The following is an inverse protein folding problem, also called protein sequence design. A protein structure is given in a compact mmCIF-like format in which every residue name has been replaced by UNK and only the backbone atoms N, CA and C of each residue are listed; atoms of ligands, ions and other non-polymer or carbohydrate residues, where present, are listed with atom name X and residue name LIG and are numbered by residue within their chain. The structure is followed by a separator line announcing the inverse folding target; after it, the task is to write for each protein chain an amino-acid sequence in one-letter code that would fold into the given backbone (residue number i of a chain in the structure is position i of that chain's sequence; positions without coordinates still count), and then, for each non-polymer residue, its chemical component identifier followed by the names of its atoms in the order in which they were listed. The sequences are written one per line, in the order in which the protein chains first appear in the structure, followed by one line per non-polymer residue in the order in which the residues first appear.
data_IF_852333031013
#
_entry.id   IF_852333031013
#
_cell.length_a   1.000
_cell.length_b   1.000
_cell.length_c   1.000
_cell.angle_alpha   90.00
_cell.angle_beta   90.00
_cell.angle_gamma   90.00
#
_symmetry.space_group_name_H-M   'P 1'
#
loop_
_entity.id
_entity.type
_entity.pdbx_description
1 polymer ?
#
# COMPACT_ATOMS: atom_id res chain seq x y z
N UNK A 1 12.06 16.90 15.40
CA UNK A 1 11.44 18.15 14.74
C UNK A 1 11.17 17.68 13.29
N UNK A 2 11.50 16.62 12.81
CA UNK A 2 10.48 15.82 11.92
C UNK A 2 9.21 15.36 12.32
N UNK A 3 8.64 14.84 12.87
CA UNK A 3 7.35 14.26 13.05
C UNK A 3 6.79 16.04 13.35
N UNK A 4 7.23 17.09 14.22
CA UNK A 4 6.80 18.08 14.16
C UNK A 4 6.31 18.92 12.86
N UNK A 5 7.07 18.72 11.83
CA UNK A 5 7.03 19.27 10.74
C UNK A 5 6.05 18.53 9.73
N UNK A 6 6.03 17.06 9.62
CA UNK A 6 4.97 16.46 9.02
C UNK A 6 3.60 16.69 9.48
N UNK A 7 3.17 16.84 11.07
CA UNK A 7 1.90 17.57 11.52
C UNK A 7 1.15 18.26 10.79
N UNK A 8 2.00 19.42 10.10
CA UNK A 8 2.15 20.70 9.48
C UNK A 8 1.23 20.10 8.12
N UNK A 9 0.45 21.13 7.43
CA UNK A 9 -0.40 20.80 6.22
C UNK A 9 0.09 22.14 4.90
N UNK A 10 1.66 21.77 5.30
CA UNK A 10 2.39 22.69 4.28
C UNK A 10 2.88 21.17 3.12
N UNK A 11 2.38 21.73 1.93
CA UNK A 11 2.82 20.71 0.79
C UNK A 11 4.50 21.08 0.44
N UNK A 12 5.51 22.09 0.89
CA UNK A 12 6.44 21.90 0.59
C UNK A 12 7.17 20.85 1.33
N UNK A 13 7.01 19.92 2.60
CA UNK A 13 7.23 18.61 3.13
C UNK A 13 7.12 17.91 2.45
N UNK A 14 6.14 17.82 1.44
CA UNK A 14 5.79 16.40 0.24
C UNK A 14 7.40 16.52 -0.29
N UNK A 15 8.30 17.72 -0.70
CA UNK A 15 9.08 17.59 -0.84
C UNK A 15 10.56 16.76 -0.54
N UNK A 16 10.36 16.55 0.82
CA UNK A 16 10.95 15.86 1.38
C UNK A 16 10.85 14.62 1.10
N UNK A 17 9.86 13.78 0.52
CA UNK A 17 9.79 12.56 -0.06
C UNK A 17 10.70 12.34 -1.32
N UNK A 18 11.02 13.43 -2.28
CA UNK A 18 12.24 12.95 -3.00
C UNK A 18 13.48 12.98 -2.63
N UNK A 19 13.59 13.04 -0.94
CA UNK A 19 15.00 12.94 -0.91
C UNK A 19 14.89 11.50 -0.05
N UNK A 20 14.08 11.26 1.23
CA UNK A 20 13.48 10.08 1.45
C UNK A 20 13.06 8.86 0.97
N UNK A 21 12.65 9.10 -0.24
CA UNK A 21 12.39 7.90 -0.87
C UNK A 21 14.24 7.55 -1.82
N UNK A 22 14.62 7.87 -2.40
CA UNK A 22 16.07 7.43 -3.18
C UNK A 22 16.80 6.96 -2.08
N UNK A 23 16.70 7.86 -0.69
CA UNK A 23 18.02 7.21 0.56
C UNK A 23 17.48 6.02 1.25
N UNK A 24 16.12 5.96 1.29
CA UNK A 24 15.96 4.63 1.18
C UNK A 24 15.80 2.71 0.64
N UNK A 25 16.27 3.39 -0.88
CA UNK A 25 16.19 2.91 -1.75
C UNK A 25 17.78 2.65 -2.05
N UNK A 26 18.69 3.36 -1.73
CA UNK A 26 20.30 3.94 -2.02
C UNK A 26 20.89 2.29 -2.22
N UNK A 27 20.80 1.41 -0.80
CA UNK A 27 21.83 -0.04 -0.78
C UNK A 27 21.24 -0.58 -1.46
N UNK A 28 19.58 -0.80 -2.24
CA UNK A 28 19.04 -1.55 -3.22
C UNK A 28 19.97 -1.59 -4.43
N UNK A 29 20.62 0.33 -4.85
CA UNK A 29 21.16 0.58 -5.92
C UNK A 29 23.04 -0.51 -6.03
N UNK A 30 23.25 0.00 -4.75
CA UNK A 30 24.12 -1.03 -4.65
C UNK A 30 24.54 -2.45 -4.88
N UNK A 31 24.03 -3.33 -4.17
CA UNK A 31 23.89 -4.61 -3.90
C UNK A 31 23.01 -5.06 -5.29
N UNK A 32 21.93 -4.17 -5.72
CA UNK A 32 20.44 -5.14 -6.76
C UNK A 32 19.48 -5.30 -6.24
N UNK A 33 18.41 -4.99 -6.88
CA UNK A 33 16.92 -5.24 -6.26
C UNK A 33 16.79 -6.87 -6.33
N UNK A 34 15.99 -7.46 -5.17
CA UNK A 34 15.80 -8.92 -5.77
C UNK A 34 14.19 -8.50 -6.82
N UNK A 35 14.87 -8.98 -7.76
CA UNK A 35 13.40 -9.41 -8.56
C UNK A 35 12.75 -10.87 -8.19
N UNK A 36 11.22 -10.84 -8.47
CA UNK A 36 10.79 -12.22 -8.07
C UNK A 36 10.70 -12.85 -9.21
N UNK A 37 11.17 -13.89 -8.93
CA UNK A 37 11.34 -15.19 -10.04
C UNK A 37 9.74 -15.70 -10.09
N UNK A 38 9.07 -15.50 -11.32
CA UNK A 38 8.52 -16.98 -11.23
C UNK A 38 7.38 -16.42 -12.63
N UNK A 39 6.15 -17.64 -12.82
CA UNK A 39 4.91 -17.13 -13.56
C UNK A 39 4.48 -15.45 -13.11
N UNK A 40 4.74 -14.43 -13.72
CA UNK A 40 3.64 -13.35 -13.80
C UNK A 40 2.37 -13.42 -14.31
N UNK A 41 1.79 -12.29 -13.84
CA UNK A 41 0.31 -11.83 -14.46
C UNK A 41 1.05 -11.08 -15.76
N UNK A 42 0.17 -10.55 -16.95
CA UNK A 42 0.81 -10.22 -18.00
C UNK A 42 0.71 -8.91 -17.93
N UNK A 43 0.34 -8.11 -17.07
CA UNK A 43 0.67 -6.49 -16.89
C UNK A 43 1.81 -6.48 -16.24
N UNK A 44 3.00 -7.19 -15.42
CA UNK A 44 4.16 -7.40 -14.96
C UNK A 44 5.24 -7.37 -15.33
N UNK A 45 4.87 -8.57 -16.69
CA UNK A 45 5.79 -8.97 -17.42
C UNK A 45 6.73 -7.57 -18.54
N UNK A 46 6.18 -6.57 -18.41
CA UNK A 46 7.42 -5.37 -19.33
C UNK A 46 8.18 -5.03 -18.45
N UNK A 47 7.46 -4.90 -16.35
CA UNK A 47 8.50 -4.69 -16.04
C UNK A 47 9.76 -5.86 -15.32
N UNK A 48 9.55 -7.29 -15.65
CA UNK A 48 10.21 -8.22 -15.57
C UNK A 48 11.13 -8.21 -16.02
N UNK A 49 11.09 -8.10 -17.57
CA UNK A 49 11.51 -7.96 -18.69
C UNK A 49 12.74 -6.78 -18.45
N UNK A 50 12.00 -5.46 -18.33
CA UNK A 50 12.84 -4.16 -18.19
C UNK A 50 14.23 -4.63 -16.74
N UNK A 51 13.59 -5.59 -15.82
CA UNK A 51 14.58 -5.50 -14.63
C UNK A 51 16.07 -6.49 -14.64
N UNK A 52 15.28 -7.21 -15.57
CA UNK A 52 15.95 -8.35 -16.08
C UNK A 52 17.04 -7.89 -17.10
N UNK A 53 16.82 -7.29 -18.00
CA UNK A 53 17.89 -6.73 -19.25
C UNK A 53 18.95 -5.66 -18.65
N UNK A 54 18.07 -4.64 -17.22
CA UNK A 54 19.02 -3.37 -16.67
C UNK A 54 18.73 -3.47 -15.45
N UNK A 55 19.25 -4.16 -14.46
CA UNK A 55 19.24 -4.23 -13.17
C UNK A 55 18.62 -2.78 -12.50
N UNK A 56 18.93 -1.70 -12.58
CA UNK A 56 18.85 -0.56 -12.21
C UNK A 56 17.74 -0.11 -12.19
N UNK A 57 17.01 -0.48 -12.82
CA UNK A 57 15.71 0.02 -13.51
C UNK A 57 14.92 -0.59 -12.53
N UNK A 58 15.04 -1.53 -11.92
CA UNK A 58 14.26 -2.16 -10.36
C UNK A 58 14.67 -1.47 -9.46
N UNK A 59 15.41 -0.97 -8.78
CA UNK A 59 15.48 0.26 -7.82
C UNK A 59 14.88 1.37 -8.17
N UNK A 60 15.36 2.14 -9.41
CA UNK A 60 14.21 3.21 -9.98
C UNK A 60 12.52 3.10 -10.09
N UNK A 61 12.33 2.21 -10.55
CA UNK A 61 10.44 1.83 -10.37
C UNK A 61 10.70 1.56 -8.87
N UNK A 62 11.21 0.73 -8.08
CA UNK A 62 11.25 0.89 -6.41
C UNK A 62 10.80 2.48 -5.93
N UNK A 63 11.52 3.42 -6.16
CA UNK A 63 11.93 4.47 -5.64
C UNK A 63 10.49 5.54 -6.45
N UNK A 64 10.20 5.21 -7.69
CA UNK A 64 8.86 5.81 -8.57
C UNK A 64 7.59 5.43 -7.61
N UNK A 65 7.56 4.29 -7.42
CA UNK A 65 6.65 3.55 -6.95
C UNK A 65 6.31 4.04 -5.34
N UNK A 66 7.63 3.69 -4.82
CA UNK A 66 7.62 4.77 -3.41
C UNK A 66 6.53 5.77 -3.23
N UNK A 67 7.34 7.05 -4.28
CA UNK A 67 7.11 8.29 -4.66
C UNK A 67 5.62 8.51 -4.92
N UNK A 68 4.86 7.85 -5.17
CA UNK A 68 3.70 7.63 -6.09
C UNK A 68 2.40 7.14 -4.87
N UNK A 69 3.01 6.00 -4.62
CA UNK A 69 2.28 5.09 -3.08
C UNK A 69 1.96 6.40 -2.25
N UNK A 70 3.22 6.60 -1.14
CA UNK A 70 3.07 7.64 -0.51
C UNK A 70 2.13 9.18 -0.58
N UNK A 71 2.81 9.82 -2.00
CA UNK A 71 1.64 10.52 -2.12
C UNK A 71 0.22 10.26 -2.46
N UNK A 72 0.02 9.59 -3.16
CA UNK A 72 -1.75 8.98 -2.99
C UNK A 72 -2.12 8.26 -1.69
N UNK A 73 -1.64 7.94 -1.03
CA UNK A 73 -1.58 7.47 0.10
C UNK A 73 -2.05 8.81 0.97
N UNK A 74 -1.25 9.43 1.24
CA UNK A 74 -1.37 11.18 2.14
C UNK A 74 -2.91 11.73 1.41
N UNK A 75 -2.95 12.04 -0.04
CA UNK A 75 -3.92 12.38 -0.37
C UNK A 75 -5.43 11.65 0.01
N UNK A 76 -5.47 10.30 -0.17
CA UNK A 76 -6.50 9.57 0.22
C UNK A 76 -6.77 9.44 1.65
N UNK A 77 -6.00 9.92 2.68
CA UNK A 77 -6.08 10.25 3.98
C UNK A 77 -6.68 11.61 4.30
N UNK A 78 -5.83 12.67 3.60
CA UNK A 78 -6.55 13.57 3.87
C UNK A 78 -7.77 14.10 3.01
N UNK A 79 -8.33 13.89 1.61
CA UNK A 79 -9.40 13.95 0.92
C UNK A 79 -10.32 12.85 1.62
N UNK A 80 -10.46 12.03 2.18
CA UNK A 80 -11.11 10.98 2.98
C UNK A 80 -11.79 11.14 4.68
N UNK A 81 -11.10 12.27 4.94
CA UNK A 81 -10.87 12.87 6.28
C UNK A 81 -10.93 11.71 7.11
N UNK A 82 -10.05 11.18 7.08
CA UNK A 82 -9.67 9.61 7.78
C UNK A 82 -9.11 10.28 9.34
N UNK A 83 -8.25 11.25 9.02
CA UNK A 83 -7.65 12.19 10.34
C UNK A 83 -8.94 13.26 10.62
N UNK A 84 -8.92 13.94 12.02
CA UNK A 84 -9.55 14.99 12.31
C UNK A 84 -9.14 16.13 11.59
N UNK A 85 -7.62 16.26 11.60
CA UNK A 85 -7.16 17.45 11.06
C UNK A 85 -5.60 16.89 9.90
N UNK A 86 -6.03 17.34 8.84
CA UNK A 86 -5.06 17.37 7.66
C UNK A 86 -3.68 17.13 8.00
N UNK A 87 -2.66 16.58 7.68
CA UNK A 87 -1.56 16.54 7.34
C UNK A 87 -0.35 15.71 6.61
N UNK A 88 0.28 15.50 6.57
CA UNK A 88 1.60 14.43 5.75
C UNK A 88 2.23 13.21 6.60
N UNK A 89 2.26 13.11 7.93
CA UNK A 89 2.28 11.78 8.77
C UNK A 89 2.43 10.38 7.68
N UNK A 90 1.02 10.43 7.06
CA UNK A 90 1.05 9.17 6.11
C UNK A 90 2.47 8.71 4.99
N UNK A 91 2.33 10.27 4.45
CA UNK A 91 3.99 10.43 3.20
C UNK A 91 5.04 9.59 3.75
N UNK A 92 5.61 10.38 5.43
CA UNK A 92 6.41 10.18 5.77
C UNK A 92 6.63 8.59 6.09
N UNK A 93 5.62 8.07 6.97
CA UNK A 93 5.85 6.70 7.48
C UNK A 93 5.23 5.87 6.58
N UNK A 94 4.96 5.86 5.12
CA UNK A 94 5.33 4.97 3.97
C UNK A 94 6.15 4.20 3.93
N UNK A 95 7.28 5.16 3.63
CA UNK A 95 8.62 4.81 2.95
C UNK A 95 9.20 3.90 4.02
N UNK A 96 9.36 4.48 5.48
CA UNK A 96 9.88 3.95 6.53
C UNK A 96 9.34 2.99 6.81
N UNK A 97 8.39 2.64 6.84
CA UNK A 97 7.55 1.29 7.15
C UNK A 97 8.23 -0.08 5.89
N UNK A 98 8.00 0.68 4.86
CA UNK A 98 8.35 -0.11 3.50
C UNK A 98 9.28 -1.14 3.59
N UNK A 99 10.66 -0.22 4.33
CA UNK A 99 12.33 -0.80 4.26
C UNK A 99 12.69 -1.01 5.71
N UNK A 100 12.04 -0.29 6.72
CA UNK A 100 11.92 -0.50 7.99
C UNK A 100 11.36 -2.33 8.57
N UNK A 101 10.54 -2.59 7.38
CA UNK A 101 9.97 -3.91 7.99
C UNK A 101 10.55 -4.83 8.05
N UNK A 102 10.38 -6.41 8.30
CA UNK A 102 11.03 -7.19 7.79
C UNK A 102 11.00 -8.45 6.70
N UNK A 103 10.00 -7.44 6.00
CA UNK A 103 9.78 -8.08 4.87
C UNK A 103 10.56 -7.23 3.59
N UNK A 104 11.03 -8.25 2.83
CA UNK A 104 12.16 -7.55 1.65
C UNK A 104 11.07 -6.57 0.93
N UNK A 105 12.23 -5.41 0.91
CA UNK A 105 11.83 -4.14 0.04
C UNK A 105 12.21 -4.49 -1.66
N UNK A 106 11.35 -4.80 -2.08
CA UNK A 106 11.50 -5.02 -3.83
C UNK A 106 10.47 -4.35 -4.37
N UNK A 107 10.86 -4.20 -6.02
CA UNK A 107 9.65 -3.88 -6.69
C UNK A 107 8.99 -5.07 -7.17
N UNK A 108 7.85 -5.25 -6.38
CA UNK A 108 6.92 -6.69 -6.38
C UNK A 108 6.06 -6.50 -7.23
N UNK A 109 5.15 -7.52 -7.85
CA UNK A 109 3.77 -7.16 -8.26
C UNK A 109 2.72 -6.15 -7.34
N UNK A 110 3.11 -6.76 -6.50
CA UNK A 110 2.16 -6.20 -5.44
C UNK A 110 2.48 -4.64 -5.22
N UNK A 111 3.66 -4.00 -4.87
CA UNK A 111 3.69 -2.66 -5.28
C UNK A 111 3.53 -1.87 -6.25
N UNK A 112 4.21 -2.41 -7.40
CA UNK A 112 3.33 -2.04 -8.79
C UNK A 112 1.85 -1.94 -9.45
N UNK A 113 0.98 -3.10 -8.64
CA UNK A 113 -0.56 -2.74 -8.80
C UNK A 113 -1.06 -1.88 -7.63
N UNK A 114 -0.74 -1.75 -6.60
CA UNK A 114 -0.55 -0.69 -5.00
C UNK A 114 -1.21 0.10 -5.83
N UNK A 115 -1.14 1.43 -6.65
CA UNK A 115 -1.63 2.92 -6.89
C UNK A 115 -2.72 2.56 -7.69
N UNK A 116 -2.78 1.42 -8.44
CA UNK A 116 -4.36 1.52 -9.28
C UNK A 116 -5.08 1.27 -8.07
N UNK A 117 -4.80 0.32 -7.10
CA UNK A 117 -5.88 -0.06 -5.91
C UNK A 117 -5.83 1.23 -5.18
N UNK A 118 -4.93 2.12 -4.98
CA UNK A 118 -5.13 3.11 -3.89
C UNK A 118 -6.44 4.01 -4.91
N UNK A 119 -6.00 4.24 -5.77
CA UNK A 119 -6.69 4.76 -6.97
C UNK A 119 -8.12 4.51 -6.97
N UNK A 120 -8.67 3.09 -6.99
CA UNK A 120 -9.85 2.84 -7.03
C UNK A 120 -10.39 3.17 -5.82
N UNK A 121 -9.91 3.09 -4.29
CA UNK A 121 -10.26 2.83 -3.20
C UNK A 121 -11.00 4.93 -3.15
N UNK A 122 -9.88 5.42 -3.84
CA UNK A 122 -10.14 6.89 -3.59
C UNK A 122 -11.44 6.85 -4.56
N UNK A 123 -11.64 6.54 -5.61
CA UNK A 123 -12.65 6.88 -6.17
C UNK A 123 -14.32 6.60 -5.98
N UNK A 124 -14.29 4.92 -5.63
CA UNK A 124 -14.78 4.13 -4.94
C UNK A 124 -15.55 5.56 -3.48
N UNK A 125 -14.55 5.84 -2.75
CA UNK A 125 -14.74 6.30 -1.29
C UNK A 125 -15.33 7.62 -1.58
N UNK A 126 -15.45 8.52 -2.86
CA UNK A 126 -15.60 9.36 -3.95
C UNK A 126 -16.95 9.62 -3.64
N UNK A 127 -17.88 8.16 -3.93
CA UNK A 127 -19.29 8.45 -4.14
C UNK A 127 -19.98 8.59 -2.85
N UNK A 128 -19.29 8.88 -1.78
CA UNK A 128 -20.58 9.48 -0.61
C UNK A 128 -20.80 10.31 -0.72
N UNK A 129 -22.41 10.03 -0.19
CA UNK A 129 -23.68 11.51 -0.50
C UNK A 129 -23.73 11.75 -1.74
N UNK A 130 -23.28 11.00 -2.76
CA UNK A 130 -24.01 11.49 -4.81
C UNK A 130 -24.53 10.73 -4.85
N UNK A 131 -25.60 11.02 -5.69
CA UNK A 131 -26.70 10.32 -6.08
C UNK A 131 -26.54 9.32 -7.21
N UNK A 132 -25.69 9.60 -8.12
CA UNK A 132 -24.80 8.95 -9.18
C UNK A 132 -23.34 8.97 -9.01
N UNK A 133 -23.43 7.03 -8.88
CA UNK A 133 -22.32 6.64 -8.11
C UNK A 133 -21.77 5.53 -9.44
N UNK A 134 -22.67 5.09 -10.16
CA UNK A 134 -22.21 3.71 -10.58
C UNK A 134 -20.90 4.18 -11.62
N UNK A 135 -20.58 5.22 -12.35
CA UNK A 135 -19.93 5.67 -13.54
C UNK A 135 -18.64 5.22 -12.76
N UNK A 136 -18.57 6.23 -11.64
CA UNK A 136 -17.04 5.83 -10.40
C UNK A 136 -16.83 4.21 -10.24
N UNK A 137 -17.85 3.51 -9.45
CA UNK A 137 -18.11 2.72 -9.34
C UNK A 137 -17.78 1.81 -10.15
N UNK A 138 -17.89 1.90 -11.38
CA UNK A 138 -17.27 0.95 -12.38
C UNK A 138 -15.65 1.05 -13.08
N UNK A 139 -15.13 2.76 -12.98
CA UNK A 139 -14.15 2.73 -13.35
C UNK A 139 -13.18 2.66 -11.90
N UNK A 140 -13.52 2.62 -10.55
CA UNK A 140 -13.04 2.13 -9.64
C UNK A 140 -12.64 0.48 -9.55
N UNK A 141 -13.99 -0.91 -10.29
CA UNK A 141 -13.73 -1.85 -10.94
C UNK A 141 -12.79 -2.03 -11.70
N UNK A 142 -12.82 -0.72 -12.88
CA UNK A 142 -11.38 -1.39 -13.77
C UNK A 142 -10.06 -0.96 -13.00
N UNK A 143 -10.12 -0.60 -12.24
CA UNK A 143 -8.86 0.02 -11.70
C UNK A 143 -8.17 -1.23 -10.64
N UNK A 144 -9.49 -1.78 -10.36
CA UNK A 144 -8.69 -2.89 -9.49
C UNK A 144 -8.82 -4.17 -10.58
N UNK A 145 -9.29 -4.27 -11.73
CA UNK A 145 -9.02 -5.17 -12.90
C UNK A 145 -7.46 -5.08 -13.44
N UNK A 146 -7.30 -3.65 -13.19
CA UNK A 146 -5.43 -3.07 -13.50
C UNK A 146 -4.81 -3.61 -12.45
N UNK A 147 -4.88 -3.29 -11.21
CA UNK A 147 -4.26 -3.86 -10.41
C UNK A 147 -4.29 -5.61 -10.00
N UNK A 148 -4.78 -6.21 -10.59
CA UNK A 148 -4.85 -7.82 -10.88
C UNK A 148 -4.20 -8.45 -11.83
N UNK A 149 -4.07 -7.16 -13.13
CA UNK A 149 -3.00 -7.48 -13.85
C UNK A 149 -1.76 -7.48 -13.70
N UNK A 150 -1.67 -6.72 -12.48
CA UNK A 150 0.04 -6.43 -11.77
C UNK A 150 -0.05 -7.80 -10.63
N UNK A 151 -0.78 -7.73 -9.96
CA UNK A 151 -0.87 -8.74 -8.93
C UNK A 151 -2.12 -9.39 -8.64
N UNK A 152 -2.53 -10.64 -8.90
CA UNK A 152 -3.52 -11.23 -9.28
C UNK A 152 -4.93 -11.35 -7.89
N UNK A 153 -4.29 -11.45 -6.58
CA UNK A 153 -4.77 -11.34 -5.46
C UNK A 153 -5.50 -9.91 -4.92
N UNK A 154 -5.02 -8.88 -5.76
CA UNK A 154 -5.84 -7.62 -6.14
C UNK A 154 -7.17 -7.78 -6.24
N UNK A 155 -7.88 -8.57 -7.46
CA UNK A 155 -9.04 -9.09 -7.66
C UNK A 155 -9.97 -9.03 -6.44
N UNK A 156 -9.37 -9.43 -5.15
CA UNK A 156 -10.18 -9.73 -3.79
C UNK A 156 -10.28 -8.18 -3.19
N UNK A 157 -9.87 -7.60 -3.88
CA UNK A 157 -10.24 -5.57 -3.22
C UNK A 157 -11.69 -5.09 -3.89
N UNK A 158 -12.54 -6.13 -5.04
CA UNK A 158 -13.66 -5.98 -5.14
C UNK A 158 -14.55 -6.19 -3.92
N UNK A 159 -14.11 -7.08 -3.07
CA UNK A 159 -15.08 -7.39 -1.67
C UNK A 159 -14.67 -6.04 -0.66
N UNK A 160 -13.29 -4.90 -0.63
CA UNK A 160 -13.29 -4.14 -0.02
C UNK A 160 -14.21 -2.64 -0.79
N UNK A 161 -14.40 -3.05 -1.83
CA UNK A 161 -15.44 -1.85 -2.64
C UNK A 161 -17.19 -2.27 -2.49
N UNK A 162 -17.58 -3.50 -2.42
CA UNK A 162 -18.21 -4.24 -1.58
C UNK A 162 -18.89 -3.27 -0.16
N UNK A 163 -17.69 -3.42 0.62
CA UNK A 163 -18.18 -3.17 2.10
C UNK A 163 -18.37 -1.89 2.43
N UNK A 164 -17.34 -0.72 1.35
CA UNK A 164 -16.88 0.50 1.30
C UNK A 164 -18.82 1.08 1.20
N UNK A 165 -19.15 0.26 -0.29
CA UNK A 165 -20.61 0.87 -0.64
C UNK A 165 -21.59 0.33 0.44
N UNK A 166 -21.68 -0.60 1.43
CA UNK A 166 -22.59 -1.02 2.34
C UNK A 166 -22.61 0.00 3.49
N UNK A 167 -21.22 0.30 3.84
CA UNK A 167 -21.26 1.25 4.63
C UNK A 167 -21.98 3.34 4.25
N UNK A 168 -21.34 2.95 3.04
CA UNK A 168 -21.37 4.37 2.98
C UNK A 168 -22.77 4.79 1.69
N UNK A 169 -23.45 4.25 1.61
CA UNK A 169 -24.64 3.93 1.13
C UNK A 169 -25.84 3.05 1.22
N UNK A 170 -26.88 3.43 1.13
CA UNK A 170 -28.13 2.25 1.65
C UNK A 170 -28.12 1.15 0.19
N UNK A 171 -28.16 0.41 0.21
CA UNK A 171 -28.19 -0.74 0.04
C UNK A 171 -28.80 -0.95 -1.51
N UNK A 172 -28.02 -0.74 -2.99
CA UNK A 172 -28.47 -1.18 -4.18
C UNK A 172 -27.71 -1.83 -4.93
N UNK A 173 -27.96 -3.22 -5.65
CA UNK A 173 -27.60 -4.29 -6.02
C UNK A 173 -26.66 -3.94 -6.98
N UNK A 174 -27.30 -2.85 -7.80
CA UNK A 174 -26.01 -2.29 -8.61
C UNK A 174 -24.75 -1.31 -7.91
N UNK A 175 -24.85 -1.18 -7.25
CA UNK A 175 -23.52 -0.48 -6.47
C UNK A 175 -22.48 -1.43 -6.33
N UNK A 176 -22.77 -3.19 -6.33
CA UNK A 176 -22.13 -4.48 -5.90
C UNK A 176 -21.94 -4.94 -7.05
N UNK A 177 -22.80 -5.07 -8.33
CA UNK A 177 -22.50 -5.49 -9.62
C UNK A 177 -21.74 -5.35 -10.32
N UNK A 178 -21.87 -3.48 -9.88
CA UNK A 178 -21.02 -2.51 -11.32
C UNK A 178 -19.55 -2.71 -11.01
N UNK A 179 -18.69 -2.21 -9.96
CA UNK A 179 -17.42 -2.43 -10.03
C UNK A 179 -17.04 -4.10 -10.41
N UNK A 180 -17.43 -5.21 -9.88
CA UNK A 180 -17.66 -6.48 -10.68
C UNK A 180 -17.30 -6.49 -12.13
N UNK A 181 -18.29 -5.91 -12.79
CA UNK A 181 -18.06 -5.71 -14.10
C UNK A 181 -16.99 -4.95 -14.52
N UNK A 182 -16.73 -3.95 -13.67
CA UNK A 182 -15.24 -3.14 -14.20
C UNK A 182 -14.44 -3.85 -13.98
N UNK A 183 -14.13 -4.49 -12.69
CA UNK A 183 -13.33 -5.64 -12.77
C UNK A 183 -12.68 -6.70 -13.97
N UNK A 184 -14.10 -7.49 -14.54
CA UNK A 184 -13.80 -8.20 -15.18
C UNK A 184 -14.09 -8.05 -16.42
N UNK A 185 -14.26 -7.07 -16.97
CA UNK A 185 -14.01 -6.33 -18.49
C UNK A 185 -12.48 -5.88 -18.58
N UNK A 186 -11.69 -5.77 -17.63
CA UNK A 186 -10.37 -5.39 -17.93
C UNK A 186 -9.36 -6.49 -18.12
N UNK A 187 -9.92 -7.82 -17.10
CA UNK A 187 -9.23 -8.75 -17.25
C UNK A 187 -9.54 -9.66 -18.46
N UNK A 188 -11.09 -9.79 -18.67
CA UNK A 188 -10.96 -10.32 -20.18
C UNK A 188 -10.51 -9.73 -21.49
N UNK A 189 -10.64 -8.54 -21.48
CA UNK A 189 -9.60 -7.45 -22.54
C UNK A 189 -8.08 -8.16 -22.80
N UNK A 190 -7.84 -8.08 -21.58
CA UNK A 190 -6.19 -8.68 -21.36
C UNK A 190 -5.95 -10.32 -21.41
N UNK A 191 -6.91 -10.79 -21.24
CA UNK A 191 -7.16 -11.97 -21.68
C UNK A 191 -6.91 -12.36 -22.84
N UNK A 192 -8.01 -11.66 -23.95
CA UNK A 192 -8.34 -11.95 -24.65
C UNK A 192 -6.78 -11.06 -26.04
N UNK A 193 -6.31 -10.04 -25.22
CA UNK A 193 -4.87 -9.84 -25.93
C UNK A 193 -3.41 -10.76 -25.92
N UNK A 194 -3.64 -11.34 -24.79
CA UNK A 194 -2.73 -12.29 -24.55
C UNK A 194 -3.56 -13.77 -25.41
N UNK A 195 -4.28 -14.05 -25.20
CA UNK A 195 -4.85 -15.39 -26.58
C UNK A 195 -4.67 -15.31 -27.61
N UNK A 196 -4.81 -13.41 -28.23
CA UNK A 196 -4.64 -13.23 -29.77
C UNK A 196 -2.93 -13.20 -30.19
N UNK A 197 -2.17 -12.81 -29.00
CA UNK A 197 -0.59 -12.61 -29.05
C UNK A 197 0.18 -13.80 -28.67
N UNK A 198 -0.48 -14.59 -28.57
CA UNK A 198 0.61 -16.01 -28.51
C UNK A 198 1.70 -15.27 -26.90
N UNK A 199 1.03 -14.28 -26.38
CA UNK A 199 2.23 -13.82 -25.86
C UNK A 199 2.74 -14.89 -24.65
N UNK A 200 1.82 -15.37 -23.63
CA UNK A 200 2.37 -16.50 -22.66
C UNK A 200 2.09 -15.76 -21.41
N UNK A 201 2.27 -15.92 -20.21
CA UNK A 201 1.92 -15.51 -18.93
C UNK A 201 0.96 -15.30 -18.28
N UNK A 202 -0.42 -16.08 -18.42
CA UNK A 202 -1.66 -16.25 -18.03
C UNK A 202 -1.20 -17.18 -17.04
N UNK A 203 -1.06 -16.41 -15.83
CA UNK A 203 -0.40 -17.20 -14.43
C UNK A 203 -1.11 -16.83 -13.51
N UNK A 204 -2.43 -16.49 -13.12
CA UNK A 204 -2.93 -16.32 -11.98
C UNK A 204 -2.69 -16.80 -10.72
N UNK A 205 -2.98 -18.00 -10.68
CA UNK A 205 -2.42 -18.72 -9.57
C UNK A 205 -0.52 -18.97 -9.21
N UNK A 206 -0.13 -18.75 -10.59
CA UNK A 206 1.48 -18.35 -10.46
C UNK A 206 1.89 -17.07 -9.70
N UNK A 207 1.15 -16.52 -9.87
CA UNK A 207 1.47 -14.86 -9.13
C UNK A 207 1.62 -14.85 -7.66
N UNK A 208 0.83 -15.87 -7.14
CA UNK A 208 0.71 -16.41 -5.89
C UNK A 208 2.27 -17.28 -5.10
N UNK A 209 2.38 -18.16 -6.55
CA UNK A 209 3.45 -19.37 -6.48
C UNK A 209 4.95 -18.98 -6.22
N UNK A 210 5.23 -17.31 -6.14
CA UNK A 210 6.76 -17.16 -6.37
C UNK A 210 6.81 -17.40 -4.57
N UNK A 211 7.90 -18.25 -4.72
CA UNK A 211 8.53 -18.40 -3.38
C UNK A 211 9.33 -17.27 -2.55
N UNK A 212 9.34 -17.10 -1.38
CA UNK A 212 10.82 -16.54 -0.91
C UNK A 212 11.68 -17.47 -0.83
N UNK A 213 13.21 -16.42 -1.72
CA UNK A 213 14.52 -16.89 -1.27
C UNK A 213 14.68 -15.70 0.04
N UNK A 214 15.00 -16.92 0.97
CA UNK A 214 15.58 -16.56 2.14
C UNK A 214 16.43 -15.20 2.35
N UNK A 215 15.87 -14.52 3.12
CA UNK A 215 16.37 -12.91 3.11
C UNK A 215 18.21 -13.60 4.01
N UNK A 216 18.92 -12.73 3.35
CA UNK A 216 20.18 -12.79 4.27
C UNK A 216 20.17 -12.38 5.23
N UNK A 217 20.65 -13.29 6.52
CA UNK A 217 20.74 -12.48 7.89
C UNK A 217 21.14 -10.67 7.99
N UNK A 218 19.90 -10.03 8.34
CA UNK A 218 20.15 -8.74 8.55
C UNK A 218 19.95 -8.00 9.64
N UNK A 219 20.81 -6.81 9.86
CA UNK A 219 21.31 -6.59 11.26
C UNK A 219 20.20 -6.62 12.06
N UNK A 220 20.21 -6.68 13.48
CA UNK A 220 19.40 -6.67 14.21
C UNK A 220 18.39 -5.54 14.48
N UNK A 221 18.84 -4.58 14.00
CA UNK A 221 18.06 -3.32 14.25
C UNK A 221 16.99 -3.03 12.99
N UNK A 222 17.35 -3.73 12.00
CA UNK A 222 16.06 -4.27 10.98
C UNK A 222 14.97 -4.93 11.72
N UNK A 223 15.70 -6.75 12.08
CA UNK A 223 14.86 -7.52 12.26
C UNK A 223 13.82 -7.67 13.56
N UNK A 224 14.27 -6.61 14.37
CA UNK A 224 13.95 -6.92 15.65
C UNK A 224 13.55 -5.38 16.22
N UNK A 225 14.73 -4.38 16.26
CA UNK A 225 14.39 -3.19 16.75
C UNK A 225 13.17 -2.51 15.88
N UNK A 226 13.13 -2.36 14.72
CA UNK A 226 12.06 -1.77 14.39
C UNK A 226 10.70 -2.62 14.15
N UNK A 227 10.52 -3.85 13.98
CA UNK A 227 9.12 -4.57 14.29
C UNK A 227 8.42 -4.07 15.98
N UNK A 228 9.39 -4.04 16.76
CA UNK A 228 9.14 -3.84 17.75
C UNK A 228 8.87 -2.61 18.50
N UNK A 229 9.74 -1.45 17.64
CA UNK A 229 9.05 0.17 17.44
C UNK A 229 7.99 0.09 17.08
N UNK A 230 7.71 -0.08 15.48
CA UNK A 230 6.08 -0.88 15.17
C UNK A 230 5.18 -1.41 15.81
N UNK A 231 5.47 -2.33 16.61
CA UNK A 231 4.03 -2.99 17.71
C UNK A 231 4.14 -2.34 18.26
N UNK A 232 4.71 -1.87 19.24
CA UNK A 232 4.75 -0.61 20.11
C UNK A 232 3.98 0.48 20.42
N UNK A 233 4.08 1.09 18.95
CA UNK A 233 3.22 2.11 18.03
C UNK A 233 1.68 1.71 17.51
N UNK A 234 1.68 0.68 17.54
CA UNK A 234 0.36 -0.27 17.12
C UNK A 234 -0.01 -0.37 18.03
N UNK A 235 0.21 -0.96 19.45
CA UNK A 235 -0.54 -0.86 20.55
C UNK A 235 -1.05 0.16 21.37
N UNK A 236 -0.23 1.34 20.53
CA UNK A 236 -0.94 2.64 21.18
C UNK A 236 -1.82 3.27 20.11
N UNK A 237 -2.12 2.70 19.04
CA UNK A 237 -2.79 3.28 17.70
C UNK A 237 -4.34 2.73 17.96
N UNK A 238 -4.45 1.38 18.48
CA UNK A 238 -5.25 0.86 18.77
C UNK A 238 -6.58 1.91 19.71
N UNK A 239 -5.93 2.02 20.91
CA UNK A 239 -6.99 3.01 21.74
C UNK A 239 -6.95 4.37 21.52
N UNK A 240 -6.29 4.91 20.59
CA UNK A 240 -6.39 6.13 19.97
C UNK A 240 -6.98 6.50 19.19
N UNK A 241 -7.43 5.16 18.14
CA UNK A 241 -8.19 5.33 17.24
C UNK A 241 -9.33 4.78 17.36
N UNK A 242 -9.98 3.75 18.00
CA UNK A 242 -11.06 3.58 18.94
C UNK A 242 -11.75 4.81 19.36
N UNK A 243 -10.82 5.90 20.18
CA UNK A 243 -11.98 6.84 20.72
C UNK A 243 -12.08 7.96 19.60
N UNK A 244 -10.90 8.02 18.74
CA UNK A 244 -11.06 8.87 17.47
C UNK A 244 -12.15 8.59 16.59
N UNK A 245 -12.47 7.27 16.83
CA UNK A 245 -13.37 6.48 15.74
C UNK A 245 -15.21 6.58 16.24
N UNK A 246 -15.42 6.74 18.54
CA UNK A 246 -16.56 7.00 19.10
C UNK A 246 -17.16 8.38 18.91
N UNK A 247 -15.68 9.32 18.58
CA UNK A 247 -16.37 10.89 18.74
C UNK A 247 -16.85 11.01 17.47
N UNK A 248 -16.44 10.65 16.01
CA UNK A 248 -16.41 11.01 14.87
C UNK A 248 -18.11 11.00 14.59
N UNK A 249 -18.25 12.07 13.38
CA UNK A 249 -19.39 11.58 12.96
C UNK A 249 -19.59 11.10 11.86
N UNK A 250 -21.32 10.48 11.71
CA UNK A 250 -21.22 9.05 10.70
C UNK A 250 -20.77 9.22 9.26
N UNK A 251 -20.12 10.37 8.90
CA UNK A 251 -19.08 10.33 7.34
C UNK A 251 -18.06 9.82 7.48
N UNK A 252 -17.34 10.47 8.63
CA UNK A 252 -16.05 9.87 8.81
C UNK A 252 -15.78 8.20 9.35
N UNK A 253 -16.98 8.01 10.26
CA UNK A 253 -16.75 6.69 10.55
C UNK A 253 -17.31 5.79 9.84
N UNK A 254 -17.46 6.32 8.46
CA UNK A 254 -18.02 5.11 7.23
C UNK A 254 -16.63 5.00 6.53
N UNK A 255 -15.94 6.32 6.37
CA UNK A 255 -14.79 6.55 5.57
C UNK A 255 -13.76 5.80 6.35
N UNK A 256 -13.29 5.58 7.63
CA UNK A 256 -12.52 5.11 8.57
C UNK A 256 -12.87 3.09 8.51
N UNK A 257 -14.17 3.19 8.81
CA UNK A 257 -14.28 1.24 8.37
C UNK A 257 -14.13 1.31 6.73
N UNK A 258 -14.22 1.74 6.07
CA UNK A 258 -13.81 1.47 5.17
C UNK A 258 -12.73 1.34 4.58
N UNK A 259 -11.45 2.05 5.06
CA UNK A 259 -10.47 1.89 5.53
C UNK A 259 -9.89 0.37 6.40
N UNK A 260 -10.84 0.37 7.27
CA UNK A 260 -10.37 -1.25 8.22
C UNK A 260 -10.58 -2.04 7.37
N UNK A 261 -11.87 -2.21 6.38
CA UNK A 261 -11.90 -2.92 5.54
C UNK A 261 -10.75 -3.47 4.41
N UNK A 262 -10.29 -2.46 4.24
CA UNK A 262 -9.10 -2.41 3.09
C UNK A 262 -8.14 -3.10 4.15
N UNK A 263 -7.38 -2.37 5.22
CA UNK A 263 -6.19 -2.86 5.81
C UNK A 263 -6.02 -4.37 6.13
N UNK A 264 -7.94 -4.78 6.61
CA UNK A 264 -8.30 -5.74 7.20
C UNK A 264 -8.04 -6.80 5.49
N UNK A 265 -8.32 -6.51 4.31
CA UNK A 265 -8.48 -7.39 2.97
C UNK A 265 -7.03 -7.36 2.78
N UNK A 266 -6.09 -6.11 3.11
CA UNK A 266 -4.42 -6.33 2.91
C UNK A 266 -3.69 -7.46 3.64
N UNK A 267 -4.51 -7.87 4.94
CA UNK A 267 -3.84 -8.76 6.18
C UNK A 267 -4.26 -10.04 5.70
N UNK A 268 -5.28 -10.34 5.36
CA UNK A 268 -6.04 -11.46 4.39
C UNK A 268 -5.12 -11.91 3.25
N UNK A 269 -4.77 -11.23 2.81
CA UNK A 269 -3.85 -11.36 1.69
C UNK A 269 -2.60 -11.67 2.00
N UNK A 270 -1.76 -10.96 3.08
CA UNK A 270 -1.08 -11.59 3.60
C UNK A 270 -0.68 -12.67 4.57
N UNK A 271 -1.46 -13.24 4.74
CA UNK A 271 -2.24 -14.28 5.75
C UNK A 271 -2.55 -15.68 4.55
N UNK A 272 -2.63 -15.25 3.70
CA UNK A 272 -3.12 -16.46 2.61
C UNK A 272 -1.75 -16.72 1.72
N UNK A 273 -1.13 -15.74 1.67
CA UNK A 273 0.24 -15.76 0.97
C UNK A 273 1.19 -15.99 2.12
N UNK A 274 1.19 -16.39 3.24
CA UNK A 274 1.87 -16.86 4.17
C UNK A 274 1.31 -18.37 4.43
N UNK A 275 0.11 -18.91 4.43
CA UNK A 275 -0.20 -20.16 4.03
C UNK A 275 0.36 -20.98 3.15
N UNK A 276 0.40 -20.31 2.41
CA UNK A 276 0.72 -21.19 0.77
C UNK A 276 2.53 -20.99 0.69
N UNK A 277 3.25 -20.20 1.40
CA UNK A 277 4.74 -20.11 1.96
C UNK A 277 4.82 -19.41 0.57
N UNK A 278 4.68 -18.18 0.70
CA UNK A 278 5.04 -17.27 -0.60
C UNK A 278 5.45 -16.18 0.11
N UNK A 279 6.08 -15.39 -0.93
CA UNK A 279 6.59 -13.76 -0.52
C UNK A 279 5.62 -12.82 -0.39
N UNK A 280 6.03 -12.18 1.44
CA UNK A 280 4.75 -11.62 1.70
C UNK A 280 5.39 -9.81 1.22
N UNK A 281 4.24 -9.13 0.51
CA UNK A 281 4.68 -8.18 0.00
C UNK A 281 4.71 -7.34 1.05
N UNK A 282 5.77 -6.47 1.23
CA UNK A 282 5.99 -5.09 2.53
C UNK A 282 4.94 -4.49 2.19
N UNK A 283 4.77 -3.94 0.90
CA UNK A 283 3.54 -2.71 0.59
C UNK A 283 2.03 -2.84 1.47
N UNK A 284 1.62 -4.43 1.09
CA UNK A 284 0.03 -4.99 2.16
C UNK A 284 0.47 -4.41 3.20
N UNK A 285 1.51 -4.65 4.25
CA UNK A 285 1.70 -4.05 5.49
C UNK A 285 1.59 -2.48 5.39
N UNK A 286 3.13 -2.24 5.20
CA UNK A 286 3.55 -1.05 4.80
C UNK A 286 2.05 0.01 4.78
N UNK A 287 1.55 0.25 3.88
CA UNK A 287 0.35 1.26 3.32
C UNK A 287 -0.97 1.06 4.58
N UNK A 288 -1.64 0.10 4.75
CA UNK A 288 -2.38 0.31 6.14
C UNK A 288 -1.85 0.54 7.60
N UNK A 289 -0.72 0.48 7.71
CA UNK A 289 0.22 1.03 8.55
C UNK A 289 0.31 2.35 8.57
N UNK A 290 0.78 2.73 8.13
CA UNK A 290 1.51 4.20 7.74
C UNK A 290 0.26 5.24 7.88
N UNK A 291 -1.23 4.83 7.60
CA UNK A 291 -2.62 5.62 8.04
C UNK A 291 -2.68 5.15 9.54
N UNK A 292 -2.56 4.19 9.98
CA UNK A 292 -2.76 3.75 11.58
C UNK A 292 -2.19 4.56 12.48
N UNK A 293 -0.55 4.12 12.66
CA UNK A 293 0.56 4.68 12.79
C UNK A 293 0.61 6.06 12.87
N UNK A 294 -0.22 6.92 11.85
CA UNK A 294 -0.57 9.05 12.24
C UNK A 294 -1.42 8.74 12.95
N UNK A 295 -1.94 8.24 13.39
CA UNK A 295 -2.74 8.71 14.87
C UNK A 295 -2.30 8.91 15.82
N UNK A 296 -1.66 7.83 16.50
CA UNK A 296 -0.45 7.86 17.82
C UNK A 296 0.37 9.33 17.77
N UNK A 297 0.67 9.45 16.35
CA UNK A 297 1.46 10.26 15.96
C UNK A 297 1.60 11.45 16.07
N UNK A 298 -0.02 11.82 15.54
CA UNK A 298 -0.48 12.99 15.71
C UNK A 298 -1.25 13.30 17.45
N UNK A 299 -1.49 12.60 17.98
CA UNK A 299 -2.30 12.72 19.06
C UNK A 299 -1.34 13.29 20.22
N UNK A 300 -0.04 12.41 20.21
CA UNK A 300 0.78 12.77 21.37
C UNK A 300 0.82 13.87 22.02
N UNK A 301 1.20 14.37 23.10
CA UNK A 301 1.75 15.32 23.70
C UNK A 301 2.93 15.49 23.46
N UNK A 302 3.51 14.29 23.92
CA UNK A 302 5.47 14.17 24.53
C UNK A 302 5.52 14.24 22.92
N UNK A 303 6.10 15.09 22.27
CA UNK A 303 6.76 15.50 21.00
C UNK A 303 7.76 14.31 20.62
N UNK A 304 9.08 14.61 22.04
CA UNK A 304 10.00 13.92 22.23
C UNK A 304 9.66 11.84 21.79
N UNK A 305 8.81 11.26 22.08
CA UNK A 305 8.70 9.84 22.08
C UNK A 305 8.25 9.56 20.59
N UNK A 306 7.42 10.68 19.94
CA UNK A 306 6.97 10.52 18.22
C UNK A 306 8.61 10.78 17.59
N UNK A 307 9.03 11.48 17.81
CA UNK A 307 10.20 11.97 16.91
C UNK A 307 11.48 10.34 17.22
N UNK A 308 11.53 10.35 18.19
CA UNK A 308 12.45 9.14 18.60
C UNK A 308 11.86 7.72 18.04
N UNK A 309 10.51 7.83 18.14
CA UNK A 309 9.84 6.96 17.51
C UNK A 309 10.43 6.42 15.50
N UNK A 310 10.51 8.20 14.94
CA UNK A 310 10.34 8.58 13.55
C UNK A 310 11.89 8.19 13.59
N UNK A 311 12.87 8.38 14.42
CA UNK A 311 14.47 9.07 14.18
C UNK A 311 14.69 6.92 13.86
N UNK A 312 14.18 6.28 15.04
CA UNK A 312 14.56 4.77 15.48
C UNK A 312 14.20 4.36 13.86
N UNK A 313 12.87 4.74 13.41
CA UNK A 313 12.44 3.32 12.26
C UNK A 313 13.08 4.29 10.92
N UNK A 314 13.86 5.73 11.13
CA UNK A 314 14.53 6.25 9.88
C UNK A 314 15.93 5.85 9.42
N UNK A 315 16.20 5.29 10.90
CA UNK A 315 18.10 5.15 10.74
C UNK A 315 17.46 3.02 10.60
N UNK A 316 16.74 2.25 10.88
CA UNK A 316 16.62 1.17 10.35
C UNK A 316 16.51 1.35 9.03
N UNK A 317 15.53 1.95 8.34
CA UNK A 317 14.87 2.06 6.99
C UNK A 317 16.33 2.41 6.12
N UNK A 318 16.88 3.43 6.05
CA UNK A 318 18.28 4.23 5.43
C UNK A 318 19.36 2.93 5.76
N UNK A 319 19.74 2.19 7.12
CA UNK A 319 20.96 1.79 6.72
C UNK A 319 20.55 0.48 6.87
N UNK A 320 19.51 -0.10 6.78
CA UNK A 320 19.07 -1.70 6.85
C UNK A 320 19.84 -1.94 5.71
N UNK A 321 19.18 -1.36 4.37
CA UNK A 321 19.99 -1.80 2.98
C UNK A 321 21.73 -2.29 2.92
N UNK A 322 21.60 -1.39 3.61
CA UNK A 322 23.56 -1.08 3.67
C UNK A 322 24.14 -2.33 4.56
N UNK A 323 23.27 -2.64 5.47
CA UNK A 323 24.15 -3.87 6.18
C UNK A 323 24.08 -5.05 6.11
N UNK A 324 23.32 -5.33 5.13
CA UNK A 324 22.92 -6.74 4.31
C UNK A 324 23.69 -7.16 3.04
#
# INVERSE_FOLDING_TARGET
MLVRAYRSYQPALLLGLLVLAPAVWSGLFVHGSPVPDGPHMPGYRPFALAFARWPWTASLTGVLATLALGLQLDRLANDRELFERHHHLPALLFPLLLAAGPLRMAPDPAMLGMPAALQALRIAWGTQGRTRALGSLFDAGCLVGVAALLYFPYVFLVVVLWASAAVMRPYAWRDYVVPLLGAVVVLMLAWGVVALTQAGGWAPMGTLAVRTVDAPPTHWLRDRAAPAVVAALFLVAVPVLAGVYQRSVMREKNARASFLAFAFACLLLLGFAAVLGHALPAVLVACPLAVVLSYPLQVTRRLWLAELAVYALLVAAVAGPWWG
#
